data_IF_304992827659
#
_entry.id   IF_304992827659
#
_cell.length_a   1.000
_cell.length_b   1.000
_cell.length_c   1.000
_cell.angle_alpha   90.00
_cell.angle_beta   90.00
_cell.angle_gamma   90.00
#
_symmetry.space_group_name_H-M   'P 1'
#
loop_
_entity.id
_entity.type
_entity.pdbx_description
1 polymer ?
#
# COMPACT_ATOMS: atom_id res chain seq x y z
N UNK A 1 21.95 -31.67 9.45
CA UNK A 1 21.30 -29.93 9.53
C UNK A 1 20.40 -29.45 8.59
N UNK A 2 19.07 -29.93 8.68
CA UNK A 2 18.07 -29.68 7.01
C UNK A 2 18.06 -27.89 7.37
N UNK A 3 18.88 -26.94 6.41
CA UNK A 3 18.61 -25.87 6.39
C UNK A 3 16.78 -25.57 6.91
N UNK A 4 16.19 -24.90 8.07
CA UNK A 4 15.11 -24.71 8.15
C UNK A 4 14.83 -23.59 6.80
N UNK A 5 13.68 -24.33 6.02
CA UNK A 5 12.85 -23.33 5.44
C UNK A 5 12.48 -22.40 6.18
N UNK A 6 13.07 -21.10 5.49
CA UNK A 6 12.51 -19.86 5.76
C UNK A 6 10.76 -19.57 5.61
N UNK A 7 10.03 -19.96 6.43
CA UNK A 7 8.73 -20.17 5.64
C UNK A 7 8.01 -18.51 5.35
N UNK A 8 8.06 -18.35 4.09
CA UNK A 8 7.65 -16.81 3.39
C UNK A 8 6.79 -16.66 4.35
N UNK A 9 6.29 -15.74 5.41
CA UNK A 9 5.34 -15.31 5.89
C UNK A 9 4.65 -14.94 4.85
N UNK A 10 3.60 -15.42 4.82
CA UNK A 10 2.42 -14.84 3.78
C UNK A 10 2.18 -13.33 4.25
N UNK A 11 1.90 -12.18 3.19
CA UNK A 11 1.54 -11.20 4.04
C UNK A 11 0.03 -11.22 4.85
N UNK A 12 -0.68 -9.88 5.38
CA UNK A 12 -1.40 -10.23 5.73
C UNK A 12 -2.44 -9.72 4.53
N UNK A 13 -3.72 -10.10 4.66
CA UNK A 13 -5.09 -9.96 4.28
C UNK A 13 -5.64 -8.35 3.35
N UNK A 14 -5.05 -7.62 3.87
CA UNK A 14 -4.80 -6.30 3.91
C UNK A 14 -3.78 -5.85 2.78
N UNK A 15 -2.59 -6.28 2.88
CA UNK A 15 -1.31 -6.18 2.32
C UNK A 15 -1.74 -6.71 0.92
N UNK A 16 -2.17 -8.23 1.10
CA UNK A 16 -2.69 -8.60 -0.17
C UNK A 16 -3.62 -8.03 -1.23
N UNK A 17 -4.70 -7.20 -0.45
CA UNK A 17 -6.04 -6.83 -0.87
C UNK A 17 -5.09 -5.36 -1.74
N UNK A 18 -4.29 -4.44 -0.84
CA UNK A 18 -3.83 -3.45 -1.62
C UNK A 18 -2.88 -3.32 -2.74
N UNK A 19 -2.10 -4.90 -2.93
CA UNK A 19 -1.22 -5.36 -3.97
C UNK A 19 -2.13 -5.71 -5.47
N UNK A 20 -3.10 -6.42 -4.74
CA UNK A 20 -4.59 -6.69 -5.89
C UNK A 20 -5.60 -5.71 -6.64
N UNK A 21 -5.92 -4.42 -5.57
CA UNK A 21 -6.57 -3.67 -6.29
C UNK A 21 -6.29 -2.26 -5.90
N UNK A 22 -5.02 -1.66 -5.28
CA UNK A 22 -4.77 -0.40 -4.77
C UNK A 22 -3.79 0.18 -6.18
N UNK A 23 -2.36 -1.33 -5.90
CA UNK A 23 -1.41 -0.77 -6.27
C UNK A 23 -1.27 -0.06 -7.77
N UNK A 24 -2.41 -0.60 -8.64
CA UNK A 24 -2.16 -0.49 -9.77
C UNK A 24 -2.47 0.98 -10.31
N UNK A 25 -3.28 2.08 -9.19
CA UNK A 25 -3.91 3.28 -9.13
C UNK A 25 -2.68 4.14 -8.83
N UNK A 26 -1.60 3.87 -8.62
CA UNK A 26 -0.41 4.08 -7.65
C UNK A 26 0.53 4.86 -8.90
N UNK A 27 1.15 5.78 -9.35
CA UNK A 27 1.95 6.03 -10.23
C UNK A 27 3.19 6.62 -9.77
N UNK A 28 3.28 6.69 -8.36
CA UNK A 28 4.46 7.50 -7.64
C UNK A 28 4.28 7.55 -6.42
N UNK A 29 5.13 7.77 -5.60
CA UNK A 29 5.49 7.78 -3.95
C UNK A 29 6.78 8.55 -3.65
N UNK A 30 6.46 8.96 -2.43
CA UNK A 30 8.02 9.92 -1.71
C UNK A 30 7.77 9.04 -0.27
N UNK A 31 8.80 9.12 0.37
CA UNK A 31 9.18 8.67 2.06
C UNK A 31 9.10 10.14 2.54
N UNK A 32 8.21 10.24 3.80
CA UNK A 32 8.04 11.58 4.54
C UNK A 32 9.60 11.31 5.78
N UNK A 33 10.20 12.16 6.47
CA UNK A 33 11.49 12.15 7.77
C UNK A 33 10.48 11.20 8.65
N UNK A 34 9.43 10.91 8.54
CA UNK A 34 8.93 9.73 9.66
C UNK A 34 9.30 8.21 9.06
N UNK A 35 9.89 8.21 8.02
CA UNK A 35 10.29 6.79 6.67
C UNK A 35 8.75 6.30 6.05
N UNK A 36 7.20 7.01 6.30
CA UNK A 36 6.06 6.69 6.43
C UNK A 36 6.42 6.87 4.19
N UNK A 37 5.34 6.33 3.89
CA UNK A 37 5.11 6.50 2.20
C UNK A 37 3.84 6.96 2.10
N UNK A 38 4.24 8.13 0.88
CA UNK A 38 2.78 9.02 0.71
C UNK A 38 3.14 8.37 -0.72
N UNK A 39 1.55 7.64 -0.80
CA UNK A 39 1.78 7.27 -2.51
C UNK A 39 0.65 8.55 -3.34
N UNK A 40 1.49 8.78 -4.74
CA UNK A 40 0.46 9.35 -5.51
C UNK A 40 -0.20 8.45 -6.70
N UNK A 41 -1.63 8.92 -6.80
CA UNK A 41 -2.67 8.59 -7.41
C UNK A 41 -2.35 8.73 -8.71
N UNK A 42 -3.15 7.90 -9.57
CA UNK A 42 -3.16 8.64 -11.10
C UNK A 42 -4.31 9.39 -10.57
N UNK A 43 -4.37 10.39 -11.62
CA UNK A 43 -5.86 11.19 -11.79
C UNK A 43 -6.80 10.83 -11.74
N UNK A 44 -7.15 9.35 -12.91
CA UNK A 44 -8.16 8.54 -12.86
C UNK A 44 -8.59 7.43 -12.55
N UNK A 45 -8.01 7.90 -10.83
CA UNK A 45 -8.56 6.87 -9.73
C UNK A 45 -9.79 7.07 -9.63
N UNK A 46 -10.68 5.76 -9.47
CA UNK A 46 -12.02 5.81 -9.50
C UNK A 46 -12.39 5.78 -7.63
N UNK A 47 -13.16 6.61 -7.55
CA UNK A 47 -13.25 6.69 -5.81
C UNK A 47 -13.61 5.45 -4.86
N UNK A 48 -13.90 4.31 -5.13
CA UNK A 48 -13.82 3.12 -4.46
C UNK A 48 -12.35 2.70 -4.45
N UNK A 49 -11.69 3.06 -5.01
CA UNK A 49 -10.64 2.29 -4.74
C UNK A 49 -9.83 3.34 -3.90
N UNK A 50 -10.06 4.68 -3.73
CA UNK A 50 -9.59 5.32 -2.81
C UNK A 50 -9.97 5.09 -1.02
N UNK A 51 -11.94 5.12 -1.43
CA UNK A 51 -12.45 4.90 -0.07
C UNK A 51 -11.95 3.24 0.50
N UNK A 52 -11.38 2.50 -0.62
CA UNK A 52 -10.19 1.19 0.32
C UNK A 52 -9.53 1.37 0.80
N UNK A 53 -8.54 1.74 -0.09
CA UNK A 53 -6.55 2.52 0.49
C UNK A 53 -7.37 2.74 1.76
N UNK A 54 -8.26 4.01 1.92
CA UNK A 54 -8.13 4.53 3.53
C UNK A 54 -8.31 3.76 4.42
N UNK A 55 -9.61 2.48 3.97
CA UNK A 55 -9.51 1.62 4.96
C UNK A 55 -8.68 0.76 5.43
N UNK A 56 -8.32 0.50 4.43
CA UNK A 56 -7.18 -0.72 4.85
C UNK A 56 -5.42 0.00 4.97
N UNK A 57 -5.24 1.32 5.19
CA UNK A 57 -3.65 1.75 4.84
C UNK A 57 -3.44 1.44 6.25
N UNK A 58 -4.15 1.25 7.34
CA UNK A 58 -3.51 1.07 8.79
C UNK A 58 -3.22 -0.03 9.09
N UNK A 59 -3.88 -0.77 8.37
CA UNK A 59 -3.80 -2.68 8.64
C UNK A 59 -2.91 -3.40 7.73
N UNK A 60 -2.33 -2.52 6.83
CA UNK A 60 -0.84 -2.95 5.77
C UNK A 60 0.13 -3.01 6.37
N UNK A 61 0.92 -4.50 6.32
CA UNK A 61 2.44 -4.14 6.74
C UNK A 61 3.56 -3.35 5.90
N UNK A 62 3.02 -2.49 5.34
CA UNK A 62 3.43 -1.38 4.69
C UNK A 62 3.79 -0.18 5.79
N UNK A 63 4.89 0.92 5.35
CA UNK A 63 4.57 2.04 6.55
C UNK A 63 3.53 3.12 5.50
N UNK A 64 3.16 3.12 5.32
CA UNK A 64 2.13 4.19 4.63
C UNK A 64 2.00 5.37 5.48
N UNK A 65 1.75 6.57 5.29
CA UNK A 65 1.39 7.75 5.43
C UNK A 65 -0.01 8.04 5.61
N UNK A 66 -0.54 8.61 6.11
CA UNK A 66 -1.56 9.31 6.28
C UNK A 66 -2.23 10.24 5.11
N UNK A 67 -0.96 10.61 4.57
CA UNK A 67 -0.96 11.83 3.28
C UNK A 67 -0.89 10.89 2.29
N UNK A 68 -1.89 11.30 0.78
CA UNK A 68 -1.90 10.68 -0.18
C UNK A 68 -2.09 11.69 -1.38
N UNK A 69 -1.58 11.84 -2.37
CA UNK A 69 -2.01 12.82 -3.03
C UNK A 69 -3.00 11.69 -4.53
N UNK A 70 -3.72 13.14 -5.35
CA UNK A 70 -4.08 12.43 -6.70
C UNK A 70 -3.82 13.67 -7.93
N UNK A 71 -3.34 12.70 -9.07
CA UNK A 71 -2.88 13.56 -10.04
C UNK A 71 -3.81 14.81 -10.14
N UNK A 72 -2.97 15.82 -10.42
CA UNK A 72 -3.73 17.36 -10.77
C UNK A 72 -3.89 17.42 -12.28
#
# INVERSE_FOLDING_TARGET
MEPELEIMALPNKETLEFYDKVYNWITGGYREPDNKIVYIFSKDVPKEIIELFLKIRDDVELPISENFHVES
#
